data_IF_135799912342
#
_entry.id   IF_135799912342
#
_cell.length_a   1.000
_cell.length_b   1.000
_cell.length_c   1.000
_cell.angle_alpha   90.00
_cell.angle_beta   90.00
_cell.angle_gamma   90.00
#
_symmetry.space_group_name_H-M   'P 1'
#
loop_
_entity.id
_entity.type
_entity.pdbx_description
1 polymer ?
#
# COMPACT_ATOMS: atom_id res chain seq x y z
N UNK A 1 0.03 17.57 -8.54
CA UNK A 1 1.24 18.15 -9.28
C UNK A 1 1.16 17.48 -10.45
N UNK A 2 1.43 18.04 -11.71
CA UNK A 2 1.58 17.13 -12.93
C UNK A 2 2.68 15.91 -12.44
N UNK A 3 2.31 15.25 -13.32
CA UNK A 3 3.59 13.81 -13.23
C UNK A 3 4.02 13.69 -14.74
N UNK A 4 5.15 13.51 -14.77
CA UNK A 4 6.42 12.99 -16.12
C UNK A 4 6.51 11.69 -15.88
N UNK A 5 6.91 10.80 -17.14
CA UNK A 5 8.00 9.82 -16.99
C UNK A 5 9.04 9.84 -17.55
N UNK A 6 10.53 9.16 -16.88
CA UNK A 6 11.50 9.72 -18.00
C UNK A 6 11.97 7.94 -17.78
N UNK A 7 13.52 7.77 -18.34
CA UNK A 7 14.61 6.57 -18.28
C UNK A 7 15.32 6.75 -17.01
N UNK A 8 16.32 5.64 -16.17
CA UNK A 8 17.53 6.07 -15.72
C UNK A 8 18.01 6.40 -16.80
N UNK A 9 19.75 6.72 -16.52
CA UNK A 9 20.63 7.97 -17.47
C UNK A 9 20.95 6.89 -18.27
N UNK A 10 20.72 5.57 -18.48
CA UNK A 10 21.52 4.66 -19.90
C UNK A 10 20.32 3.75 -19.67
N UNK A 11 19.06 4.32 -20.56
CA UNK A 11 18.56 3.35 -20.90
C UNK A 11 18.24 1.87 -21.57
N UNK A 12 18.15 0.87 -21.68
CA UNK A 12 17.80 -0.05 -22.53
C UNK A 12 16.63 0.03 -23.33
N UNK A 13 16.77 -0.64 -24.30
CA UNK A 13 15.42 0.00 -25.71
C UNK A 13 14.08 -1.05 -24.74
N UNK A 14 14.03 -1.72 -23.80
CA UNK A 14 12.98 -2.19 -22.90
C UNK A 14 12.54 -1.24 -21.99
N UNK A 15 13.16 -1.03 -21.56
CA UNK A 15 13.08 0.50 -20.32
C UNK A 15 12.83 1.43 -20.81
N UNK A 16 13.31 2.20 -22.80
CA UNK A 16 12.09 3.19 -23.35
C UNK A 16 11.06 3.00 -23.14
N UNK A 17 10.80 2.38 -24.00
CA UNK A 17 9.34 1.54 -24.33
C UNK A 17 8.28 0.85 -23.52
N UNK A 18 9.13 0.93 -22.28
CA UNK A 18 8.59 0.53 -21.15
C UNK A 18 7.93 2.15 -20.87
N UNK A 19 8.81 3.19 -20.66
CA UNK A 19 8.45 4.44 -20.15
C UNK A 19 6.94 5.35 -21.22
N UNK A 20 7.49 4.94 -22.75
CA UNK A 20 6.66 5.04 -23.61
C UNK A 20 4.86 4.70 -23.10
N UNK A 21 4.98 3.46 -23.07
CA UNK A 21 3.26 3.14 -22.65
C UNK A 21 3.33 3.20 -21.45
N UNK A 22 4.39 3.31 -19.85
CA UNK A 22 3.47 3.94 -19.26
C UNK A 22 2.84 5.06 -19.24
N UNK A 23 3.88 5.88 -20.25
CA UNK A 23 3.08 7.53 -20.18
C UNK A 23 1.86 7.79 -21.13
N UNK A 24 1.73 6.55 -21.87
CA UNK A 24 -0.05 6.54 -22.75
C UNK A 24 -0.88 5.62 -21.40
N UNK A 25 -0.46 4.79 -20.75
CA UNK A 25 -1.67 4.30 -19.54
C UNK A 25 -1.96 5.16 -19.30
N UNK A 26 -1.02 6.40 -18.53
CA UNK A 26 -1.60 7.54 -17.38
C UNK A 26 -1.91 8.84 -17.78
N UNK A 27 -1.60 9.05 -19.40
CA UNK A 27 -2.06 10.41 -20.13
C UNK A 27 -0.68 11.06 -19.31
N UNK A 28 0.66 11.08 -19.60
CA UNK A 28 1.44 11.71 -19.40
C UNK A 28 2.67 12.20 -19.99
N UNK A 29 3.51 13.05 -19.67
CA UNK A 29 4.73 13.14 -20.66
C UNK A 29 5.59 12.15 -20.52
N UNK A 30 6.12 11.52 -21.25
CA UNK A 30 7.37 11.21 -21.63
C UNK A 30 8.78 11.86 -21.82
N UNK A 31 9.52 12.35 -21.18
CA UNK A 31 11.15 13.10 -21.21
C UNK A 31 12.17 12.54 -21.39
N UNK A 32 12.99 12.63 -22.33
CA UNK A 32 14.00 12.40 -22.44
C UNK A 32 15.09 12.48 -20.99
N UNK A 33 15.49 11.38 -20.60
CA UNK A 33 16.48 12.21 -19.50
C UNK A 33 17.78 13.02 -19.50
N UNK A 34 18.52 12.67 -21.06
CA UNK A 34 19.37 13.69 -21.23
C UNK A 34 20.60 13.67 -20.19
N UNK A 35 20.98 13.17 -19.51
CA UNK A 35 21.82 12.71 -18.40
C UNK A 35 21.72 13.43 -16.93
N UNK A 36 20.31 14.48 -17.12
CA UNK A 36 19.93 15.23 -16.25
C UNK A 36 19.77 14.46 -15.03
N UNK A 37 20.01 15.17 -13.67
CA UNK A 37 19.83 14.32 -12.58
C UNK A 37 17.77 14.71 -11.99
N UNK A 38 17.91 13.84 -11.06
CA UNK A 38 16.02 13.81 -10.81
C UNK A 38 15.82 15.19 -10.30
N UNK A 39 17.29 16.11 -9.59
CA UNK A 39 17.06 17.85 -8.60
C UNK A 39 16.49 18.17 -10.13
N UNK A 40 17.59 17.93 -11.24
CA UNK A 40 17.39 19.15 -12.77
C UNK A 40 15.83 19.05 -13.05
N UNK A 41 15.68 17.49 -13.31
CA UNK A 41 14.43 17.76 -13.91
C UNK A 41 13.59 18.26 -12.88
N UNK A 42 13.33 17.87 -11.93
CA UNK A 42 12.66 18.96 -10.74
C UNK A 42 12.02 20.39 -11.31
N UNK A 43 13.23 20.79 -11.69
CA UNK A 43 13.47 22.05 -11.49
C UNK A 43 13.29 22.42 -12.89
N UNK A 44 13.47 21.78 -14.00
CA UNK A 44 13.26 22.07 -15.22
C UNK A 44 11.57 21.72 -15.16
N UNK A 45 11.37 20.67 -15.16
CA UNK A 45 9.59 20.20 -15.47
C UNK A 45 8.66 20.27 -14.76
N UNK A 46 8.81 20.95 -13.29
CA UNK A 46 8.03 21.08 -12.61
C UNK A 46 7.20 19.74 -12.01
N UNK A 47 7.22 18.87 -12.11
CA UNK A 47 6.96 17.56 -12.16
C UNK A 47 7.00 17.06 -11.31
N UNK A 48 6.46 16.00 -10.75
CA UNK A 48 6.90 14.52 -9.53
C UNK A 48 7.00 13.83 -11.33
N UNK A 49 8.17 12.96 -10.71
CA UNK A 49 8.97 12.21 -11.60
C UNK A 49 8.53 10.25 -11.49
N UNK A 50 8.27 9.48 -12.59
CA UNK A 50 8.64 8.07 -12.45
C UNK A 50 9.80 7.79 -13.46
N UNK A 51 10.36 6.94 -12.74
CA UNK A 51 11.53 6.27 -13.81
C UNK A 51 11.43 5.15 -13.78
N UNK A 52 11.17 4.87 -14.82
CA UNK A 52 11.22 3.25 -15.67
C UNK A 52 12.90 2.80 -15.76
N UNK A 53 13.29 1.62 -14.90
CA UNK A 53 14.58 1.37 -14.80
C UNK A 53 14.44 0.21 -15.95
N UNK A 54 15.57 -1.21 -15.95
CA UNK A 54 15.62 -2.41 -15.96
C UNK A 54 14.50 -3.00 -14.89
N UNK A 55 14.94 -2.85 -13.48
CA UNK A 55 14.61 -3.60 -12.54
C UNK A 55 13.12 -3.30 -11.87
N UNK A 56 12.77 -1.94 -12.08
CA UNK A 56 11.95 -2.00 -11.26
C UNK A 56 11.11 0.52 -11.57
N UNK A 57 10.16 0.17 -11.21
CA UNK A 57 9.84 1.34 -11.38
C UNK A 57 9.77 2.28 -10.01
N UNK A 58 10.29 3.58 -10.47
CA UNK A 58 11.01 4.66 -9.50
C UNK A 58 10.06 5.85 -9.51
N UNK A 59 9.47 6.18 -8.15
CA UNK A 59 8.68 7.34 -8.18
C UNK A 59 9.29 8.29 -7.08
N UNK A 60 9.63 9.19 -7.67
CA UNK A 60 10.26 11.03 -7.12
C UNK A 60 9.68 11.97 -6.83
N UNK A 61 9.03 12.33 -6.27
CA UNK A 61 7.59 13.50 -5.31
C UNK A 61 8.48 14.95 -5.88
N UNK A 62 8.39 15.98 -5.82
CA UNK A 62 8.67 17.15 -5.93
C UNK A 62 9.55 17.56 -5.32
N UNK A 63 10.59 18.18 -5.47
CA UNK A 63 11.90 18.36 -4.51
C UNK A 63 12.35 17.04 -3.51
N UNK A 64 11.96 16.03 -4.14
CA UNK A 64 12.74 14.41 -3.33
C UNK A 64 14.06 13.88 -4.35
N UNK A 65 15.17 13.82 -3.63
CA UNK A 65 15.91 12.80 -4.57
C UNK A 65 15.74 11.64 -4.15
N UNK A 66 15.46 11.18 -3.28
CA UNK A 66 14.77 9.51 -2.37
C UNK A 66 13.87 9.00 -3.39
N UNK A 67 13.96 7.96 -4.04
CA UNK A 67 12.94 7.24 -4.91
C UNK A 67 11.97 6.49 -3.64
N UNK A 68 10.62 6.59 -3.97
CA UNK A 68 9.52 5.22 -3.70
C UNK A 68 9.96 4.12 -4.49
N UNK A 69 9.55 3.09 -4.54
CA UNK A 69 9.53 1.90 -5.14
C UNK A 69 8.99 0.75 -4.77
N UNK A 70 8.44 -0.40 -5.03
CA UNK A 70 8.04 -1.63 -4.84
C UNK A 70 9.03 -2.74 -3.91
N UNK A 71 8.61 -2.87 -2.73
CA UNK A 71 9.07 -4.05 -2.30
C UNK A 71 8.11 -4.63 -1.26
N UNK A 72 8.37 -6.37 -0.87
CA UNK A 72 7.64 -7.15 -0.42
C UNK A 72 7.48 -6.59 1.14
N UNK A 73 8.71 -6.21 1.70
CA UNK A 73 8.83 -5.09 2.89
C UNK A 73 8.72 -6.74 3.97
N UNK A 74 8.05 -6.43 4.93
CA UNK A 74 7.78 -7.37 6.43
C UNK A 74 7.28 -8.70 5.65
N UNK A 75 6.66 -8.48 4.31
CA UNK A 75 5.80 -9.93 4.22
C UNK A 75 6.93 -11.00 3.61
N UNK A 76 8.16 -10.48 2.98
CA UNK A 76 9.10 -11.65 2.92
C UNK A 76 9.50 -12.25 3.99
N UNK A 77 9.64 -12.02 5.19
CA UNK A 77 10.05 -12.94 6.17
C UNK A 77 8.30 -13.33 7.12
N UNK A 78 7.37 -12.73 7.23
CA UNK A 78 6.27 -12.67 8.18
C UNK A 78 6.20 -14.17 7.50
N UNK A 79 5.80 -14.08 6.25
CA UNK A 79 5.47 -15.36 5.65
C UNK A 79 5.98 -16.95 5.61
N UNK A 80 6.97 -16.59 5.97
CA UNK A 80 7.92 -17.84 6.40
C UNK A 80 7.63 -18.24 7.69
N UNK A 81 6.94 -17.74 8.62
CA UNK A 81 6.61 -18.28 10.10
C UNK A 81 4.89 -18.91 9.69
N UNK A 82 4.90 -19.62 10.76
CA UNK A 82 3.05 -20.14 10.37
C UNK A 82 2.30 -19.24 10.78
N UNK A 83 1.47 -18.67 9.72
CA UNK A 83 0.56 -17.41 9.02
C UNK A 83 -0.38 -17.13 10.18
N UNK A 84 -0.84 -18.83 10.26
CA UNK A 84 -2.24 -18.44 11.50
C UNK A 84 -1.10 -17.77 13.15
N UNK A 85 -0.48 -17.75 13.26
CA UNK A 85 0.89 -16.78 14.23
C UNK A 85 0.75 -15.71 14.02
N UNK A 86 0.74 -15.05 13.08
CA UNK A 86 0.65 -13.82 12.74
C UNK A 86 -0.01 -12.60 13.35
N UNK A 87 0.07 -11.73 14.22
CA UNK A 87 -0.94 -11.05 14.55
C UNK A 87 -2.01 -10.45 14.06
N UNK A 88 -1.84 -10.29 12.82
CA UNK A 88 -2.88 -9.41 12.02
C UNK A 88 -3.85 -10.99 11.87
N UNK A 89 -3.60 -11.82 11.02
CA UNK A 89 -4.07 -12.73 10.95
C UNK A 89 -5.00 -12.84 11.99
N UNK A 90 -4.23 -13.23 13.02
CA UNK A 90 -5.04 -13.85 14.69
C UNK A 90 -5.69 -12.99 15.22
N UNK A 91 -5.81 -11.58 14.99
CA UNK A 91 -6.76 -10.76 15.67
C UNK A 91 -7.95 -10.41 14.71
N UNK A 92 -8.14 -10.57 13.42
CA UNK A 92 -8.98 -10.20 12.35
C UNK A 92 -9.53 -11.57 12.20
N UNK A 93 -9.60 -12.75 12.45
CA UNK A 93 -10.41 -13.90 12.50
C UNK A 93 -10.89 -14.81 11.46
N UNK A 94 -9.60 -13.68 10.37
CA UNK A 94 -9.67 -14.32 8.48
C UNK A 94 -9.73 -16.03 8.85
N UNK A 95 -9.91 -16.66 7.90
CA UNK A 95 -10.49 -17.74 6.92
C UNK A 95 -9.66 -17.91 6.04
N UNK A 96 -9.36 -19.44 5.65
CA UNK A 96 -8.96 -19.57 4.18
C UNK A 96 -9.97 -19.65 3.48
N UNK A 97 -10.32 -18.83 2.25
CA UNK A 97 -11.17 -17.77 1.13
C UNK A 97 -12.31 -17.17 1.66
N UNK A 98 -11.49 -16.01 2.99
CA UNK A 98 -12.25 -14.94 3.37
C UNK A 98 -11.59 -13.63 2.51
N UNK A 99 -12.23 -12.43 2.85
CA UNK A 99 -12.47 -11.33 1.70
C UNK A 99 -11.73 -10.20 2.42
N UNK A 100 -10.84 -10.11 1.61
CA UNK A 100 -10.21 -8.95 2.97
C UNK A 100 -9.96 -7.42 2.07
N UNK A 101 -10.31 -6.42 2.88
CA UNK A 101 -9.85 -5.11 1.96
C UNK A 101 -9.07 -4.17 2.68
N UNK A 102 -7.69 -3.92 2.05
CA UNK A 102 -6.18 -2.72 2.87
C UNK A 102 -7.08 -1.66 2.66
N UNK A 103 -7.50 -0.81 3.77
CA UNK A 103 -7.85 0.87 3.34
C UNK A 103 -6.82 1.66 3.08
N UNK A 104 -5.34 0.89 3.64
CA UNK A 104 -4.06 1.68 3.81
C UNK A 104 -3.36 0.87 3.19
N UNK A 105 -3.26 0.25 1.81
CA UNK A 105 -2.57 -0.59 1.29
C UNK A 105 -0.95 -0.31 1.09
N UNK A 106 -0.60 0.88 1.40
CA UNK A 106 0.98 1.00 1.88
C UNK A 106 1.99 0.45 0.76
N UNK A 107 2.92 -0.55 1.58
CA UNK A 107 3.64 -1.41 0.79
C UNK A 107 3.09 -3.02 0.38
N UNK A 108 2.02 -3.21 0.42
CA UNK A 108 0.65 -4.01 0.40
C UNK A 108 1.56 -4.93 1.17
N UNK A 109 2.57 -4.86 2.43
CA UNK A 109 3.00 -6.17 3.28
C UNK A 109 1.73 -6.75 3.69
N UNK A 110 0.82 -6.12 4.46
CA UNK A 110 -0.27 -6.78 5.36
C UNK A 110 -1.11 -7.35 4.25
N UNK A 111 -1.38 -6.84 3.12
CA UNK A 111 -2.66 -7.69 1.84
C UNK A 111 -1.37 -8.98 1.61
N UNK A 112 -0.05 -8.91 1.15
CA UNK A 112 0.40 -9.86 0.75
C UNK A 112 0.60 -11.43 1.67
N UNK A 113 1.03 -10.50 3.06
CA UNK A 113 1.10 -11.92 4.30
C UNK A 113 -0.79 -12.67 4.46
N UNK A 114 -1.79 -11.93 4.34
CA UNK A 114 -2.93 -11.90 4.36
C UNK A 114 -3.03 -13.05 2.70
N UNK A 115 -3.04 -12.58 1.41
CA UNK A 115 -3.29 -13.04 0.69
C UNK A 115 -2.95 -14.65 0.13
N UNK A 116 -1.34 -14.92 1.08
CA UNK A 116 -0.95 -16.16 1.20
C UNK A 116 -1.87 -16.95 2.30
N UNK A 117 -2.24 -16.44 3.28
CA UNK A 117 -2.80 -16.85 4.13
C UNK A 117 -4.55 -17.53 3.78
N UNK A 118 -5.21 -16.66 3.48
CA UNK A 118 -6.28 -16.98 2.82
C UNK A 118 -5.99 -17.68 1.35
N UNK A 119 -5.53 -17.88 0.83
CA UNK A 119 -5.45 -18.67 -0.43
C UNK A 119 -6.08 -18.47 -1.42
N UNK A 120 -6.27 -19.08 -2.53
CA UNK A 120 -6.47 -18.70 -3.77
C UNK A 120 -8.01 -18.27 -4.28
N UNK A 121 -8.86 -19.53 -3.18
CA UNK A 121 -10.39 -18.84 -3.13
C UNK A 121 -10.63 -17.56 -2.21
N UNK A 122 -9.74 -16.77 -1.98
CA UNK A 122 -9.78 -15.87 -1.29
C UNK A 122 -9.75 -13.91 -2.09
N UNK A 123 -10.23 -13.14 -2.06
CA UNK A 123 -10.21 -11.90 -1.97
C UNK A 123 -9.65 -10.64 -1.72
N UNK A 124 -8.64 -9.71 -2.45
CA UNK A 124 -7.72 -9.18 -1.55
C UNK A 124 -7.71 -8.30 -2.48
N UNK A 125 -8.40 -6.84 -1.97
CA UNK A 125 -8.17 -5.43 -2.20
C UNK A 125 -7.63 -4.26 -1.18
N UNK A 126 -7.09 -3.31 -2.14
CA UNK A 126 -5.83 -2.42 -1.49
C UNK A 126 -6.45 -1.24 -1.59
N UNK A 127 -6.48 0.17 -1.09
CA UNK A 127 -7.09 1.28 -1.33
C UNK A 127 -5.64 2.03 -1.50
N UNK A 128 -5.00 2.69 -2.52
CA UNK A 128 -3.88 3.37 -2.07
C UNK A 128 -4.17 4.84 -2.96
N UNK A 129 -4.33 6.10 -1.82
CA UNK A 129 -4.91 7.47 -2.54
C UNK A 129 -3.92 7.93 -3.27
N UNK A 130 -2.35 8.06 -3.22
CA UNK A 130 -1.98 8.98 -4.16
C UNK A 130 -1.60 7.77 -5.27
N UNK A 131 -2.40 8.36 -6.74
CA UNK A 131 -2.27 7.52 -8.22
C UNK A 131 -1.09 7.06 -8.33
N UNK A 132 0.08 7.87 -8.44
CA UNK A 132 1.34 7.56 -8.71
C UNK A 132 1.78 6.51 -8.02
N UNK A 133 1.91 6.32 -6.78
CA UNK A 133 2.03 4.90 -5.57
C UNK A 133 1.13 3.99 -6.02
N UNK A 134 0.09 3.49 -5.85
CA UNK A 134 -0.98 2.97 -6.68
C UNK A 134 -0.25 2.37 -7.77
N UNK A 135 0.09 3.22 -8.49
CA UNK A 135 0.79 2.40 -10.19
C UNK A 135 1.80 2.19 -9.38
N UNK A 136 2.65 2.53 -9.08
CA UNK A 136 4.01 1.44 -8.52
C UNK A 136 3.46 0.37 -8.15
N UNK A 137 2.66 0.67 -6.87
CA UNK A 137 2.32 -0.60 -6.13
C UNK A 137 1.62 -2.18 -7.06
N UNK A 138 1.12 -1.75 -8.21
CA UNK A 138 -0.17 -2.34 -8.87
C UNK A 138 0.96 -2.85 -10.01
N UNK A 139 1.77 -2.12 -10.38
CA UNK A 139 3.12 -2.45 -11.63
C UNK A 139 4.00 -3.53 -10.85
N UNK A 140 4.43 -3.15 -9.24
CA UNK A 140 5.34 -3.86 -8.41
C UNK A 140 4.37 -5.79 -7.90
N UNK A 141 3.31 -5.52 -7.79
CA UNK A 141 2.77 -6.47 -7.35
C UNK A 141 2.39 -7.62 -8.42
N UNK A 142 2.21 -6.96 -9.56
CA UNK A 142 2.62 -8.16 -10.94
C UNK A 142 3.28 -8.64 -11.84
N UNK A 143 4.82 -7.66 -11.44
CA UNK A 143 6.01 -7.78 -12.08
C UNK A 143 7.11 -8.69 -11.02
N UNK A 144 6.92 -8.17 -9.45
CA UNK A 144 7.93 -8.27 -8.83
C UNK A 144 8.27 -10.28 -8.49
N UNK A 145 9.62 -10.51 -9.13
CA UNK A 145 9.72 -12.18 -9.07
C UNK A 145 10.92 -12.58 -8.52
N UNK A 146 11.60 -11.17 -7.57
CA UNK A 146 12.85 -11.91 -6.82
C UNK A 146 12.53 -13.08 -5.64
N UNK A 147 11.35 -12.89 -5.55
CA UNK A 147 10.72 -13.93 -4.21
C UNK A 147 9.78 -14.74 -4.88
N UNK A 148 10.17 -15.98 -5.08
CA UNK A 148 9.38 -17.27 -5.59
C UNK A 148 7.80 -17.52 -4.99
N UNK A 149 8.31 -17.46 -3.51
CA UNK A 149 7.49 -17.80 -2.45
C UNK A 149 6.50 -16.75 -2.34
N UNK A 150 6.40 -15.37 -2.76
CA UNK A 150 5.46 -14.67 -2.57
C UNK A 150 4.85 -14.24 -4.06
N UNK A 151 4.94 -14.81 -5.27
CA UNK A 151 4.48 -14.31 -6.57
C UNK A 151 2.87 -14.33 -6.57
N UNK A 152 2.32 -15.43 -6.34
CA UNK A 152 1.11 -15.75 -6.50
C UNK A 152 0.30 -15.20 -5.74
N UNK A 153 0.98 -14.84 -4.36
CA UNK A 153 0.22 -13.87 -3.28
C UNK A 153 0.21 -12.41 -3.79
N UNK A 154 0.94 -12.18 -4.08
CA UNK A 154 1.37 -10.63 -4.82
C UNK A 154 0.06 -10.42 -5.69
N UNK A 155 0.17 -11.79 -7.27
CA UNK A 155 -0.53 -11.79 -8.50
C UNK A 155 -2.31 -11.31 -8.01
N UNK A 156 -2.65 -11.89 -6.60
CA UNK A 156 -3.94 -11.73 -6.29
C UNK A 156 -4.38 -10.58 -5.34
N UNK A 157 -3.07 -9.65 -5.26
CA UNK A 157 -3.49 -8.20 -4.99
C UNK A 157 -4.06 -7.28 -5.37
N UNK A 158 -5.24 -6.74 -5.65
CA UNK A 158 -6.17 -5.94 -6.68
C UNK A 158 -5.85 -4.35 -6.00
N UNK A 159 -5.28 -3.43 -6.58
CA UNK A 159 -5.07 -2.07 -6.47
C UNK A 159 -6.04 -1.27 -6.85
N UNK A 160 -6.67 -0.11 -5.98
CA UNK A 160 -7.75 0.70 -6.04
C UNK A 160 -6.93 1.99 -5.95
N UNK A 161 -6.96 2.29 -6.63
CA UNK A 161 -6.33 3.69 -6.62
C UNK A 161 -7.17 4.95 -6.27
N UNK A 162 -7.28 4.92 -5.46
CA UNK A 162 -8.81 5.72 -4.39
C UNK A 162 -8.32 6.01 -3.08
N UNK A 163 -9.04 7.53 -2.31
CA UNK A 163 -9.17 7.55 -0.79
C UNK A 163 -9.87 6.55 -0.29
N UNK A 164 -9.64 5.69 0.89
CA UNK A 164 -10.55 4.02 1.47
C UNK A 164 -11.81 4.53 1.23
N UNK A 165 -12.12 5.56 1.94
CA UNK A 165 -13.37 5.95 2.40
C UNK A 165 -14.72 6.13 1.02
N UNK A 166 -14.23 6.72 0.17
CA UNK A 166 -14.76 6.64 -1.14
C UNK A 166 -14.55 5.71 -1.82
N UNK A 167 -14.09 5.06 -1.87
CA UNK A 167 -14.27 3.09 -2.33
C UNK A 167 -14.90 2.56 -1.15
N UNK A 168 -14.93 2.64 -0.33
CA UNK A 168 -15.80 1.84 0.98
C UNK A 168 -17.42 2.75 0.28
N UNK A 169 -17.79 3.71 0.18
CA UNK A 169 -18.89 4.29 -0.24
C UNK A 169 -19.63 3.76 -1.60
N UNK A 170 -18.68 3.16 -2.33
CA UNK A 170 -19.16 2.50 -3.68
C UNK A 170 -19.49 1.05 -3.70
N UNK A 171 -19.50 0.47 -2.18
CA UNK A 171 -19.46 -1.21 -2.01
C UNK A 171 -20.84 -1.27 -1.18
N UNK A 172 -21.30 -1.97 -1.55
CA UNK A 172 -22.26 -2.79 -0.69
C UNK A 172 -21.72 -2.83 0.84
N UNK A 173 -23.31 -3.54 1.23
CA UNK A 173 -22.97 -3.71 2.60
C UNK A 173 -22.51 -5.33 2.69
N UNK A 174 -21.93 -5.71 4.03
CA UNK A 174 -21.32 -6.99 4.30
C UNK A 174 -20.47 -7.40 2.96
N UNK A 175 -19.85 -7.09 2.16
CA UNK A 175 -19.41 -7.62 1.02
C UNK A 175 -18.23 -7.88 1.33
N UNK A 176 -16.73 -7.43 2.14
CA UNK A 176 -15.88 -8.03 2.80
C UNK A 176 -15.94 -8.50 4.51
N UNK A 177 -15.12 -9.94 4.42
CA UNK A 177 -15.60 -10.51 5.52
C UNK A 177 -13.80 -9.59 6.82
N UNK A 178 -13.26 -8.93 6.07
CA UNK A 178 -12.49 -8.03 7.19
C UNK A 178 -12.05 -6.95 6.23
N UNK A 179 -12.25 -5.47 7.04
CA UNK A 179 -12.08 -4.68 6.48
C UNK A 179 -10.08 -4.01 7.46
N UNK A 180 -9.67 -3.65 7.43
CA UNK A 180 -8.53 -3.16 7.30
C UNK A 180 -7.62 -1.84 6.93
N UNK A 181 -7.45 -0.96 8.75
CA UNK A 181 -6.59 0.36 8.44
C UNK A 181 -5.05 0.42 9.24
N UNK A 182 -4.74 0.61 8.14
CA UNK A 182 -3.36 1.03 8.95
C UNK A 182 -2.95 2.94 8.69
N UNK A 183 -3.23 3.45 9.24
CA UNK A 183 -3.34 4.91 8.64
C UNK A 183 -1.76 5.00 9.84
N UNK A 184 -0.98 5.56 8.47
CA UNK A 184 0.34 6.55 8.65
C UNK A 184 0.35 6.87 9.97
N UNK A 185 0.91 6.88 11.26
CA UNK A 185 1.32 7.01 12.28
C UNK A 185 1.31 8.73 12.82
N UNK A 186 0.73 9.19 13.72
CA UNK A 186 0.78 10.65 14.03
C UNK A 186 2.10 10.77 14.60
N UNK A 187 2.87 9.86 15.65
CA UNK A 187 4.35 9.65 16.05
C UNK A 187 5.05 8.66 15.13
N UNK A 188 6.44 9.43 15.02
CA UNK A 188 7.45 9.05 13.86
C UNK A 188 7.86 7.41 14.38
N UNK A 189 7.61 6.55 13.57
CA UNK A 189 8.89 5.46 13.95
C UNK A 189 9.82 5.61 12.94
N UNK A 190 10.46 5.90 13.56
CA UNK A 190 12.35 6.70 12.17
C UNK A 190 12.77 5.37 11.74
N UNK A 191 12.33 4.04 12.35
CA UNK A 191 12.68 2.76 11.61
C UNK A 191 11.95 2.10 10.14
N UNK A 192 10.70 2.94 10.14
CA UNK A 192 10.37 3.04 8.82
C UNK A 192 10.38 3.67 7.56
N UNK A 193 11.48 3.42 7.02
CA UNK A 193 12.53 4.39 6.34
C UNK A 193 11.24 4.03 4.25
N UNK A 194 11.18 2.88 4.31
CA UNK A 194 10.89 3.08 3.11
C UNK A 194 9.23 3.68 2.36
N UNK A 195 8.63 4.36 3.22
CA UNK A 195 7.93 5.40 2.96
C UNK A 195 8.03 7.21 3.28
N UNK A 196 9.71 7.43 4.01
CA UNK A 196 9.98 8.45 4.11
C UNK A 196 10.00 9.06 2.62
N UNK A 197 10.33 9.07 1.72
CA UNK A 197 10.02 10.01 0.16
C UNK A 197 8.92 10.30 0.17
N UNK A 198 7.42 9.55 0.18
CA UNK A 198 6.56 9.93 0.12
C UNK A 198 5.41 10.77 0.68
N UNK A 199 6.08 10.44 2.60
CA UNK A 199 5.21 10.50 3.82
C UNK A 199 4.80 12.04 3.72
N UNK A 200 5.60 13.15 3.02
CA UNK A 200 5.11 14.86 3.27
C UNK A 200 3.77 14.73 1.76
N UNK A 201 3.55 13.77 1.13
CA UNK A 201 2.77 14.07 -0.10
C UNK A 201 1.34 12.53 0.61
N UNK A 202 1.93 12.08 1.37
CA UNK A 202 0.19 10.78 1.90
C UNK A 202 -0.21 11.28 2.92
N UNK A 203 -1.73 10.88 2.85
CA UNK A 203 -2.38 11.30 3.58
C UNK A 203 -2.72 10.94 5.31
N UNK A 204 -1.63 12.27 5.93
CA UNK A 204 -1.82 12.14 7.57
C UNK A 204 -3.16 11.76 7.94
N UNK A 205 -4.17 11.99 7.01
CA UNK A 205 -5.79 11.69 8.44
C UNK A 205 -5.89 10.31 9.37
N UNK A 206 -5.56 10.94 10.21
CA UNK A 206 -6.59 10.18 11.05
C UNK A 206 -7.93 9.40 10.71
N UNK A 207 -8.27 8.48 11.53
CA UNK A 207 -9.67 7.41 11.31
C UNK A 207 -10.64 9.04 11.72
N UNK A 208 -11.53 8.87 10.46
CA UNK A 208 -12.48 9.85 11.04
C UNK A 208 -13.94 8.93 11.09
N UNK A 209 -15.00 9.33 11.96
CA UNK A 209 -16.51 8.60 12.15
C UNK A 209 -17.10 7.94 10.77
N UNK A 210 -16.70 8.96 10.13
CA UNK A 210 -17.42 8.50 8.47
C UNK A 210 -16.97 6.96 8.20
N UNK A 211 -14.85 7.34 7.90
CA UNK A 211 -14.50 5.93 7.28
C UNK A 211 -15.06 4.92 8.73
N UNK A 212 -14.56 5.00 9.65
CA UNK A 212 -15.20 4.10 10.85
C UNK A 212 -16.90 3.16 10.45
N UNK A 213 -17.66 4.16 10.22
CA UNK A 213 -19.06 3.97 10.01
C UNK A 213 -19.29 3.18 8.54
N UNK A 214 -18.53 3.60 7.51
CA UNK A 214 -18.46 2.83 5.97
C UNK A 214 -17.72 1.44 6.18
N UNK A 215 -16.33 1.23 7.49
CA UNK A 215 -15.70 0.01 7.49
C UNK A 215 -16.87 -0.78 7.89
N UNK A 216 -17.32 -0.41 9.01
CA UNK A 216 -18.42 -1.35 9.61
C UNK A 216 -19.56 -1.78 9.06
N UNK A 217 -20.17 -0.91 8.22
CA UNK A 217 -21.18 -1.16 6.98
C UNK A 217 -20.40 -2.66 6.24
N UNK A 218 -19.90 -2.32 5.23
CA UNK A 218 -18.94 -2.99 4.37
C UNK A 218 -18.41 -4.30 4.54
N UNK A 219 -17.53 -4.30 6.39
CA UNK A 219 -17.36 -5.64 6.76
C UNK A 219 -18.52 -6.46 7.47
N UNK A 220 -18.37 -7.89 7.12
CA UNK A 220 -19.47 -8.76 7.30
C UNK A 220 -19.11 -9.55 8.69
N UNK A 221 -17.28 -9.55 9.03
CA UNK A 221 -16.94 -10.38 10.30
C UNK A 221 -16.27 -9.12 11.21
N UNK A 222 -15.38 -8.48 10.79
CA UNK A 222 -14.05 -7.88 11.63
C UNK A 222 -14.05 -6.78 10.94
N UNK A 223 -13.66 -5.43 11.71
CA UNK A 223 -13.22 -4.44 11.29
C UNK A 223 -11.85 -4.02 12.19
N UNK A 224 -10.45 -4.00 11.32
CA UNK A 224 -9.26 -4.23 11.98
C UNK A 224 -8.28 -3.15 12.04
N UNK A 225 -7.75 -2.54 13.14
CA UNK A 225 -7.02 -0.96 13.65
C UNK A 225 -5.68 -1.43 13.64
N UNK A 226 -4.57 -0.97 12.66
CA UNK A 226 -3.07 -1.21 13.10
C UNK A 226 -3.02 0.11 13.54
N UNK A 227 -2.54 0.25 14.73
CA UNK A 227 -2.10 1.98 14.92
C UNK A 227 -0.59 1.93 15.85
N UNK A 228 -0.19 3.35 15.92
CA UNK A 228 0.79 2.82 17.33
C UNK A 228 0.88 2.71 18.68
N UNK A 229 1.03 2.33 19.12
CA UNK A 229 0.49 1.32 20.53
C UNK A 229 -0.15 2.42 21.82
N UNK A 230 0.31 3.95 21.33
CA UNK A 230 -0.34 5.02 22.18
C UNK A 230 -2.06 5.59 21.84
N UNK A 231 -1.84 5.27 20.06
CA UNK A 231 -3.12 5.87 19.85
C UNK A 231 -4.46 5.75 20.26
N UNK A 232 -4.99 6.76 20.52
CA UNK A 232 -6.69 6.96 21.64
C UNK A 232 -7.45 6.51 20.45
N UNK A 233 -7.74 6.49 18.82
CA UNK A 233 -8.18 5.76 18.36
C UNK A 233 -8.92 4.22 18.14
N UNK A 234 -8.22 3.25 19.31
CA UNK A 234 -8.56 2.56 19.74
C UNK A 234 -9.89 2.46 20.70
N UNK A 235 -9.87 3.71 21.53
CA UNK A 235 -10.58 3.77 22.88
C UNK A 235 -11.34 4.65 21.81
N UNK A 236 -11.83 5.17 21.21
CA UNK A 236 -12.37 6.67 20.90
C UNK A 236 -13.54 5.19 19.88
N UNK A 237 -13.09 4.59 19.29
CA UNK A 237 -14.07 3.91 18.30
C UNK A 237 -14.47 2.78 18.80
N UNK A 238 -13.75 1.84 19.53
CA UNK A 238 -14.24 0.96 20.69
C UNK A 238 -13.68 -0.42 20.27
N UNK A 239 -12.57 -0.38 19.45
CA UNK A 239 -11.64 -1.53 18.92
C UNK A 239 -11.22 -2.28 20.62
N UNK A 240 -11.00 -3.88 20.50
CA UNK A 240 -10.70 -4.15 21.39
C UNK A 240 -8.96 -4.53 20.80
N UNK A 241 -8.30 -3.77 21.41
CA UNK A 241 -6.50 -3.37 21.52
C UNK A 241 -5.99 -5.01 21.87
N UNK A 242 -4.99 -5.51 21.31
CA UNK A 242 -4.15 -6.76 21.48
C UNK A 242 -2.85 -6.00 21.54
N UNK A 243 -2.52 -5.77 23.29
CA UNK A 243 -1.54 -5.49 23.64
C UNK A 243 -0.45 -6.47 23.14
N UNK A 244 0.63 -6.22 22.65
CA UNK A 244 1.75 -6.77 21.94
C UNK A 244 3.22 -5.74 23.32
N UNK A 245 3.28 -6.83 24.34
CA UNK A 245 5.14 -5.97 24.88
C UNK A 245 6.19 -5.97 23.94
N UNK A 246 7.14 -4.49 24.20
CA UNK A 246 7.95 -4.48 23.24
C UNK A 246 7.38 -4.26 21.72
N UNK A 247 6.23 -3.78 21.21
CA UNK A 247 6.39 -3.25 19.84
C UNK A 247 5.84 -1.89 19.80
N UNK A 248 6.17 -1.26 18.82
CA UNK A 248 5.26 0.33 18.73
C UNK A 248 4.07 0.11 18.46
N UNK A 249 3.82 -0.92 17.55
CA UNK A 249 2.32 -0.56 17.84
C UNK A 249 1.47 -1.99 17.38
N UNK A 250 0.17 -1.60 17.96
CA UNK A 250 -0.67 -2.74 18.35
C UNK A 250 -2.12 -2.88 17.15
N UNK A 251 -2.44 -3.66 17.02
CA UNK A 251 -3.76 -4.38 16.33
C UNK A 251 -5.11 -3.97 17.60
N UNK A 252 -5.98 -3.82 17.03
CA UNK A 252 -7.29 -3.61 17.62
C UNK A 252 -8.42 -4.15 16.85
N UNK A 253 -9.41 -4.63 17.43
CA UNK A 253 -10.75 -5.28 16.19
C UNK A 253 -11.55 -4.88 16.83
N UNK A 254 -13.09 -4.54 15.85
CA UNK A 254 -14.37 -4.76 16.17
C UNK A 254 -14.95 -6.19 15.90
N UNK A 255 -15.32 -6.81 16.23
CA UNK A 255 -15.81 -7.93 15.73
C UNK A 255 -17.44 -7.60 15.68
N UNK A 256 -17.66 -8.23 14.30
CA UNK A 256 -19.28 -7.91 14.03
C UNK A 256 -20.08 -9.37 13.96
N UNK A 257 -21.36 -9.58 14.51
CA UNK A 257 -21.89 -10.41 15.01
C UNK A 257 -22.43 -11.36 13.40
#
# INVERSE_FOLDING_TARGET
MPTIITTAYRPTAAAAAEAERIAEELDIRFIIRNKRSVEKMHEDEQADILVASKERLEFYPMGKTEPFFFHPNSAAFRTKRPLEKDPLIEVSGLAPGDSFLDCTLGMASDAITVSQYIGSSGNIVGCESNPNIAFILKTGLSRYDAMPHLTEAMRRVQVVSSEAVDYLKTLDDDVFDVVYMDPMFTEEIKEASNFTPVRSSANMGQLTDEWMRQAKRVANKAVVLKAHFRSQDFEKFGFERRVRPNTKFHYGVINLN
#
